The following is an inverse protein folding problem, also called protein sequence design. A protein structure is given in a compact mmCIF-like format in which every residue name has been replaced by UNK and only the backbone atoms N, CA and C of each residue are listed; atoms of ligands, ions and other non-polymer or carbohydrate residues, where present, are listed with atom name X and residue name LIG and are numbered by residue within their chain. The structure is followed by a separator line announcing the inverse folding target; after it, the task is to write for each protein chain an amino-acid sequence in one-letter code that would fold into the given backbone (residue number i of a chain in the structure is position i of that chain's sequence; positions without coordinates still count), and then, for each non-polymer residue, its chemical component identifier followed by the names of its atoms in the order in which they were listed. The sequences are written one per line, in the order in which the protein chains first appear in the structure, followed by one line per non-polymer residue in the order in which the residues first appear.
data_IF_336218126270
#
_entry.id   IF_336218126270
#
_cell.length_a   1.000
_cell.length_b   1.000
_cell.length_c   1.000
_cell.angle_alpha   90.00
_cell.angle_beta   90.00
_cell.angle_gamma   90.00
#
_symmetry.space_group_name_H-M   'P 1'
#
loop_
_entity.id
_entity.type
_entity.pdbx_description
1 polymer ?
#
# COMPACT_ATOMS: atom_id res chain seq x y z
N UNK A 1 -7.40 -8.03 -26.74
CA UNK A 1 -6.66 -7.85 -26.03
C UNK A 1 -6.63 -7.36 -25.14
N UNK A 2 -6.81 -8.33 -23.27
CA UNK A 2 -7.77 -7.80 -22.19
C UNK A 2 -5.64 -7.59 -21.65
N UNK A 3 -6.00 -6.51 -21.76
CA UNK A 3 -4.43 -5.35 -20.55
C UNK A 3 -5.51 -4.39 -19.68
N UNK A 4 -4.30 -4.83 -18.63
CA UNK A 4 -4.90 -4.08 -16.81
C UNK A 4 -6.67 -4.22 -16.98
N UNK A 5 -7.04 -5.16 -15.99
CA UNK A 5 -8.35 -5.22 -15.44
C UNK A 5 -8.31 -3.74 -14.02
N UNK A 6 -7.32 -3.24 -13.97
CA UNK A 6 -6.99 -2.38 -12.88
C UNK A 6 -6.25 -1.37 -13.63
N UNK A 7 -7.12 0.13 -13.13
CA UNK A 7 -6.60 1.60 -13.47
C UNK A 7 -5.24 1.89 -12.43
N UNK A 8 -4.64 2.77 -13.34
CA UNK A 8 -3.12 3.60 -12.54
C UNK A 8 -4.06 4.76 -11.02
N UNK A 9 -5.31 4.76 -11.24
CA UNK A 9 -5.72 5.25 -9.87
C UNK A 9 -6.42 4.14 -9.01
N UNK A 10 -7.16 3.20 -9.54
CA UNK A 10 -7.37 2.28 -8.69
C UNK A 10 -5.64 1.30 -7.76
N UNK A 11 -5.11 1.40 -8.40
CA UNK A 11 -3.48 1.35 -7.97
C UNK A 11 -3.48 1.93 -6.78
N UNK A 12 -3.27 3.08 -7.18
CA UNK A 12 -3.57 4.33 -5.98
C UNK A 12 -3.85 4.17 -4.84
N UNK A 13 -5.67 3.97 -5.22
CA UNK A 13 -6.84 3.81 -4.27
C UNK A 13 -6.49 2.71 -3.22
N UNK A 14 -5.93 1.58 -3.61
CA UNK A 14 -5.57 0.23 -3.36
C UNK A 14 -4.40 0.25 -2.56
N UNK A 15 -3.02 1.20 -2.79
CA UNK A 15 -1.60 1.65 -2.36
C UNK A 15 -2.28 2.13 -0.97
N UNK A 16 -3.40 3.46 -0.85
CA UNK A 16 -3.29 4.18 0.04
C UNK A 16 -4.55 3.69 1.28
N UNK A 17 -5.41 2.19 0.86
CA UNK A 17 -5.97 1.85 1.88
C UNK A 17 -4.85 0.36 2.25
N UNK A 18 -3.80 -0.19 1.80
CA UNK A 18 -2.81 -0.73 2.18
C UNK A 18 -1.95 0.11 3.40
N UNK A 19 -1.50 1.05 3.00
CA UNK A 19 -1.47 2.57 3.58
C UNK A 19 -1.98 2.94 5.09
N UNK A 20 -3.45 2.73 5.28
CA UNK A 20 -3.54 3.11 6.13
C UNK A 20 -4.14 2.09 7.02
N UNK A 21 -4.29 0.21 6.48
CA UNK A 21 -4.26 -0.89 7.31
C UNK A 21 -3.29 -0.90 7.95
N UNK A 22 -1.77 -0.56 7.63
CA UNK A 22 -0.53 -0.82 7.82
C UNK A 22 -0.39 0.29 9.11
N UNK A 23 -0.62 1.39 9.18
CA UNK A 23 -0.55 2.38 10.09
C UNK A 23 -1.55 1.93 11.44
N UNK A 24 -2.62 1.17 11.09
CA UNK A 24 -3.51 1.27 12.09
C UNK A 24 -3.27 -0.19 12.40
N UNK A 25 -2.64 -1.41 12.24
CA UNK A 25 -1.86 -2.42 12.23
C UNK A 25 -0.46 -2.29 13.41
N UNK A 26 0.13 -1.38 13.17
CA UNK A 26 1.27 -0.93 14.39
C UNK A 26 0.43 0.13 15.13
N UNK A 27 -0.95 0.73 14.76
CA UNK A 27 -1.41 1.49 16.27
C UNK A 27 -1.25 1.03 17.42
N UNK A 28 -2.33 -0.52 16.47
CA UNK A 28 -2.27 -1.46 17.98
C UNK A 28 -1.20 -2.29 18.59
N UNK A 29 -0.40 -2.35 17.39
CA UNK A 29 0.96 -3.29 18.41
C UNK A 29 1.57 -2.33 19.41
N UNK A 30 1.77 -0.99 18.75
CA UNK A 30 2.37 -0.12 19.97
C UNK A 30 1.40 0.32 21.26
N UNK A 31 -0.03 0.29 21.19
CA UNK A 31 -1.06 -0.19 22.21
C UNK A 31 -0.41 -1.26 22.97
N UNK A 32 -0.80 -2.07 22.50
CA UNK A 32 0.16 -3.41 23.17
C UNK A 32 1.24 -3.58 23.71
N UNK A 33 2.33 -2.86 23.13
CA UNK A 33 3.50 -2.55 23.72
C UNK A 33 3.94 -1.60 24.78
N UNK A 34 2.90 -0.44 24.67
CA UNK A 34 3.22 0.49 25.58
C UNK A 34 3.15 -0.20 27.23
N UNK A 35 4.26 0.52 28.24
CA UNK A 35 3.82 0.32 29.79
C UNK A 35 2.40 0.97 30.02
N UNK A 36 1.69 2.00 29.31
CA UNK A 36 0.65 3.10 29.77
C UNK A 36 -0.60 1.70 30.33
N UNK A 37 -0.80 0.30 30.01
CA UNK A 37 -1.33 -0.72 30.92
C UNK A 37 -0.32 -1.86 31.33
N UNK A 38 -0.21 -1.56 32.79
CA UNK A 38 0.52 -2.73 33.30
C UNK A 38 -0.98 -3.62 33.41
N UNK A 39 -1.20 -4.47 32.52
CA UNK A 39 -2.08 -5.60 32.66
C UNK A 39 -1.97 -6.37 33.27
N UNK A 40 -0.91 -6.91 33.85
CA UNK A 40 -0.36 -8.27 34.06
C UNK A 40 -0.56 -7.65 35.60
N UNK A 41 -0.82 -6.77 36.19
CA UNK A 41 -1.08 -6.24 37.70
C UNK A 41 -2.58 -6.66 38.02
N UNK A 42 -3.50 -6.79 36.42
CA UNK A 42 -4.84 -6.93 36.92
C UNK A 42 -4.53 -8.56 37.54
N UNK A 43 -3.70 -9.48 37.16
CA UNK A 43 -3.94 -10.75 37.60
C UNK A 43 -3.44 -11.17 39.16
N UNK A 44 -4.07 -12.39 40.02
CA UNK A 44 -4.46 -12.27 41.04
C UNK A 44 -3.04 -13.37 41.43
N UNK A 45 -2.37 -13.63 40.32
CA UNK A 45 -0.94 -14.92 40.83
C UNK A 45 0.16 -14.13 39.57
N UNK A 46 1.09 -14.52 40.49
CA UNK A 46 1.91 -14.06 39.37
C UNK A 46 2.54 -14.58 37.82
N UNK A 47 1.49 -16.60 37.84
CA UNK A 47 1.56 -16.85 36.81
C UNK A 47 0.59 -16.55 35.99
N UNK A 48 -0.60 -16.65 35.92
CA UNK A 48 -1.30 -15.51 35.06
C UNK A 48 -0.72 -14.23 35.04
N UNK A 49 -0.15 -13.45 35.15
CA UNK A 49 0.50 -12.21 34.66
C UNK A 49 1.32 -12.31 34.06
N UNK A 50 2.48 -13.71 34.02
CA UNK A 50 3.18 -13.83 33.15
C UNK A 50 2.84 -14.23 31.84
N UNK A 51 1.70 -15.37 32.08
CA UNK A 51 1.01 -15.79 30.85
C UNK A 51 0.51 -15.00 29.99
N UNK A 52 -0.38 -13.58 30.93
CA UNK A 52 -0.81 -12.64 30.24
C UNK A 52 0.63 -12.21 29.02
N UNK A 53 1.39 -11.40 29.75
CA UNK A 53 2.54 -10.57 29.76
C UNK A 53 3.45 -11.60 28.30
N UNK A 54 2.82 -12.72 28.27
CA UNK A 54 3.71 -13.66 27.11
C UNK A 54 2.99 -13.20 26.06
N UNK A 55 1.61 -13.40 26.26
CA UNK A 55 0.38 -13.34 25.02
C UNK A 55 0.57 -12.13 24.53
N UNK A 56 0.58 -10.99 25.22
CA UNK A 56 0.78 -9.73 25.07
C UNK A 56 1.57 -9.35 24.20
N UNK A 57 3.00 -9.53 24.23
CA UNK A 57 4.34 -10.13 23.62
C UNK A 57 3.99 -10.24 22.12
N UNK A 58 3.19 -12.06 22.51
CA UNK A 58 2.68 -12.31 21.11
C UNK A 58 2.42 -12.12 20.26
N UNK A 59 1.03 -10.86 20.71
CA UNK A 59 0.01 -10.40 19.52
C UNK A 59 1.15 -9.24 19.02
N UNK A 60 1.56 -8.64 19.67
CA UNK A 60 2.29 -7.67 19.87
C UNK A 60 3.44 -7.67 18.47
N UNK A 61 3.91 -8.87 18.43
CA UNK A 61 4.92 -9.29 17.61
C UNK A 61 4.07 -10.07 16.08
N UNK A 62 3.39 -10.58 16.22
CA UNK A 62 2.75 -11.00 14.95
C UNK A 62 1.92 -9.97 14.71
N UNK A 63 1.48 -8.59 14.90
CA UNK A 63 0.99 -7.58 14.70
C UNK A 63 1.71 -6.79 13.77
N UNK A 64 3.54 -6.50 14.27
CA UNK A 64 4.30 -6.00 13.73
C UNK A 64 4.96 -6.50 12.87
N UNK A 65 5.05 -8.11 12.63
CA UNK A 65 5.22 -8.58 11.28
C UNK A 65 4.35 -8.37 10.28
N UNK A 66 2.99 -8.41 10.69
CA UNK A 66 1.87 -7.92 9.36
C UNK A 66 1.74 -6.60 9.19
N UNK A 67 2.42 -6.14 9.71
CA UNK A 67 2.06 -4.19 9.28
C UNK A 67 3.93 -4.17 8.70
N UNK A 68 4.35 -5.02 8.68
CA UNK A 68 6.11 -5.18 7.40
C UNK A 68 5.54 -5.93 6.77
N UNK A 69 4.34 -7.15 6.61
CA UNK A 69 4.18 -7.12 5.48
C UNK A 69 3.44 -6.55 4.36
N UNK A 70 2.35 -5.64 4.99
CA UNK A 70 1.62 -4.80 4.22
C UNK A 70 2.48 -3.64 3.25
N UNK A 71 3.30 -3.17 4.42
CA UNK A 71 4.11 -2.00 3.86
C UNK A 71 4.74 -2.70 2.54
N UNK A 72 5.27 -3.54 2.65
CA UNK A 72 6.14 -4.08 1.28
C UNK A 72 4.69 -4.26 0.18
N UNK A 73 3.92 -4.91 0.53
CA UNK A 73 2.51 -4.93 -0.66
C UNK A 73 2.51 -3.33 -1.11
N UNK A 74 2.18 -2.10 -0.41
CA UNK A 74 2.06 -0.58 -0.99
C UNK A 74 2.91 -0.59 -1.32
N UNK A 75 4.64 -0.81 -1.22
CA UNK A 75 5.39 -0.29 -2.19
C UNK A 75 5.60 -1.29 -3.57
N UNK A 76 5.21 -2.24 -3.11
CA UNK A 76 4.80 -2.91 -4.80
C UNK A 76 3.97 -2.54 -5.49
N UNK A 77 2.90 -2.25 -4.96
CA UNK A 77 1.45 -1.35 -5.63
C UNK A 77 2.20 -0.05 -5.55
N UNK A 78 2.91 0.62 -5.63
CA UNK A 78 3.54 2.13 -5.69
C UNK A 78 4.45 1.32 -6.73
N UNK A 79 5.60 0.75 -7.11
CA UNK A 79 6.41 0.48 -7.85
C UNK A 79 5.64 0.11 -8.82
N UNK A 80 4.51 -0.28 -9.50
CA UNK A 80 3.59 -1.13 -10.12
C UNK A 80 2.92 0.02 -10.80
N UNK A 81 2.57 0.90 -10.37
CA UNK A 81 1.83 2.10 -10.86
C UNK A 81 2.74 2.97 -11.23
N UNK A 82 4.08 2.81 -10.82
CA UNK A 82 5.35 3.48 -11.73
C UNK A 82 5.83 3.28 -12.63
N UNK A 83 5.73 1.90 -12.88
CA UNK A 83 5.95 1.42 -13.98
C UNK A 83 4.52 1.41 -15.17
N UNK A 84 3.16 1.37 -14.90
CA UNK A 84 2.22 1.52 -15.53
C UNK A 84 2.45 3.46 -15.94
N UNK A 85 2.98 4.19 -15.58
CA UNK A 85 3.47 5.38 -15.49
C UNK A 85 3.97 5.66 -17.24
N UNK A 86 5.39 4.78 -16.55
CA UNK A 86 6.14 4.77 -17.79
C UNK A 86 6.09 4.11 -18.98
N UNK A 87 4.99 3.04 -18.90
CA UNK A 87 4.44 2.78 -19.81
C UNK A 87 3.69 3.82 -21.01
N UNK A 88 2.66 4.52 -20.11
CA UNK A 88 1.71 5.26 -20.44
C UNK A 88 2.57 6.57 -21.14
N UNK A 89 3.71 6.62 -20.57
CA UNK A 89 4.44 8.35 -20.99
C UNK A 89 5.06 8.06 -22.43
N UNK A 90 5.65 6.67 -22.83
CA UNK A 90 6.54 5.88 -23.31
C UNK A 90 6.00 6.06 -24.52
N UNK A 91 4.55 5.78 -24.48
CA UNK A 91 3.64 5.43 -25.84
C UNK A 91 3.01 6.41 -25.81
N UNK A 92 2.93 7.70 -25.34
CA UNK A 92 2.76 9.01 -25.44
C UNK A 92 3.61 9.82 -25.99
N UNK A 93 4.91 9.43 -26.03
CA UNK A 93 5.59 9.66 -26.83
C UNK A 93 6.27 9.38 -27.83
N UNK A 94 5.76 7.95 -28.18
CA UNK A 94 6.12 7.34 -29.40
C UNK A 94 5.11 7.58 -30.10
N UNK A 95 3.57 8.09 -29.97
CA UNK A 95 2.38 8.28 -30.68
C UNK A 95 2.51 9.62 -31.27
N UNK A 96 2.81 10.60 -30.40
CA UNK A 96 3.38 11.94 -30.60
C UNK A 96 4.47 12.29 -31.54
N UNK A 97 5.47 11.50 -31.44
CA UNK A 97 6.47 10.96 -32.24
C UNK A 97 6.33 10.01 -33.58
N UNK A 98 5.08 9.84 -33.62
CA UNK A 98 4.95 9.17 -35.01
C UNK A 98 3.79 10.23 -35.61
N UNK A 99 2.68 11.00 -35.40
CA UNK A 99 1.56 12.09 -35.45
C UNK A 99 2.47 13.25 -35.55
N UNK A 100 2.56 14.00 -37.06
CA UNK A 100 3.20 15.13 -37.18
C UNK A 100 2.25 15.93 -36.87
N UNK A 101 2.52 17.14 -36.56
CA UNK A 101 1.15 18.61 -36.69
C UNK A 101 0.53 18.53 -37.93
N UNK A 102 1.29 18.58 -38.63
CA UNK A 102 1.25 18.34 -40.37
C UNK A 102 0.02 17.64 -40.76
N UNK A 103 -0.67 16.59 -40.06
CA UNK A 103 -1.40 15.71 -40.29
C UNK A 103 -3.22 16.30 -40.14
N UNK A 104 -3.30 17.42 -39.47
CA UNK A 104 -4.51 18.47 -39.58
C UNK A 104 -4.78 19.15 -40.53
N UNK A 105 -3.66 19.48 -41.71
CA UNK A 105 -3.70 20.17 -42.66
C UNK A 105 -4.16 19.36 -43.83
N UNK A 106 -2.98 17.93 -43.83
CA UNK A 106 -2.96 17.40 -44.92
C UNK A 106 -5.16 16.48 -44.58
N UNK A 107 -5.15 16.64 -44.07
CA UNK A 107 -6.73 15.86 -43.66
C UNK A 107 -7.70 17.25 -43.41
N UNK A 108 -7.50 18.52 -43.08
CA UNK A 108 -8.41 19.66 -43.26
C UNK A 108 -8.55 20.04 -44.99
N UNK A 109 -8.88 19.20 -45.57
CA UNK A 109 -9.32 19.25 -47.15
C UNK A 109 -10.43 20.18 -47.16
N UNK A 110 -10.20 21.36 -47.53
CA UNK A 110 -11.51 22.49 -47.88
C UNK A 110 -12.91 21.94 -48.28
N UNK A 111 -14.39 22.56 -47.48
CA UNK A 111 -15.20 22.59 -48.33
C UNK A 111 -15.01 24.21 -48.34
#
# INVERSE_FOLDING_TARGET
MTGFFTSNDELGDIGASVDLVESDVRAVADSWTSDAADGAAAFATAESADAFTQLQRSIATMLSERGDELGRIAERIRDGRSAYQRVEDTVTETVDGIIPDNLGDILGGRW
#
